data_IF_065442748309
#
_entry.id   IF_065442748309
#
_cell.length_a   1.000
_cell.length_b   1.000
_cell.length_c   1.000
_cell.angle_alpha   90.00
_cell.angle_beta   90.00
_cell.angle_gamma   90.00
#
_symmetry.space_group_name_H-M   'P 1'
#
loop_
_entity.id
_entity.type
_entity.pdbx_description
1 polymer ?
#
# COMPACT_ATOMS: atom_id res chain seq x y z
N UNK A 1 11.43 -24.60 -4.36
CA UNK A 1 12.11 -22.87 -5.45
C UNK A 1 9.99 -22.57 -5.36
N UNK A 2 10.18 -21.28 -5.27
CA UNK A 2 9.01 -20.76 -5.40
C UNK A 2 8.44 -20.67 -7.02
N UNK A 3 7.02 -20.92 -6.83
CA UNK A 3 6.52 -20.74 -8.51
C UNK A 3 6.95 -19.36 -8.96
N UNK A 4 7.22 -18.56 -8.54
CA UNK A 4 7.49 -16.52 -9.54
C UNK A 4 8.57 -16.38 -8.40
N UNK A 5 9.48 -15.56 -8.77
CA UNK A 5 10.52 -14.53 -8.51
C UNK A 5 10.13 -13.62 -7.74
N UNK A 6 9.20 -13.30 -8.22
CA UNK A 6 8.81 -12.09 -7.31
C UNK A 6 7.31 -12.18 -5.90
N UNK A 7 7.38 -11.87 -5.42
CA UNK A 7 6.42 -11.35 -4.18
C UNK A 7 6.21 -9.93 -4.09
N UNK A 8 4.40 -9.98 -4.13
CA UNK A 8 3.95 -8.83 -4.04
C UNK A 8 2.86 -8.61 -2.98
N UNK A 9 3.32 -7.91 -1.79
CA UNK A 9 2.63 -8.00 -0.62
C UNK A 9 1.76 -6.83 -0.23
N UNK A 10 0.74 -6.63 0.71
CA UNK A 10 0.31 -5.79 0.79
C UNK A 10 0.03 -5.52 2.41
N UNK A 11 0.72 -4.72 2.86
CA UNK A 11 0.20 -4.46 4.65
C UNK A 11 -1.16 -4.23 4.49
N UNK A 12 -2.12 -5.02 5.57
CA UNK A 12 -3.56 -4.32 5.97
C UNK A 12 -3.63 -5.15 7.35
N UNK A 13 -4.83 -4.07 8.10
CA UNK A 13 -5.72 -4.54 9.44
C UNK A 13 -7.10 -4.46 8.42
N UNK A 14 -7.51 -5.16 9.28
CA UNK A 14 -9.12 -5.61 9.38
C UNK A 14 -10.16 -3.94 9.94
N UNK A 15 -10.96 -3.36 8.53
CA UNK A 15 -11.34 -2.36 8.42
C UNK A 15 -12.45 -2.50 9.80
N UNK A 16 -12.77 -1.82 11.04
CA UNK A 16 -12.99 -1.56 11.52
C UNK A 16 -13.85 -0.22 12.50
N UNK A 17 -15.25 0.09 12.82
CA UNK A 17 -15.16 1.65 12.88
C UNK A 17 -14.34 2.39 14.00
N UNK A 18 -14.08 3.50 14.17
CA UNK A 18 -12.96 4.17 14.97
C UNK A 18 -11.38 3.44 14.90
N UNK A 19 -11.31 2.58 14.40
CA UNK A 19 -9.67 2.30 14.45
C UNK A 19 -9.32 1.94 12.77
N UNK A 20 -9.99 2.72 11.82
CA UNK A 20 -9.36 2.44 10.42
C UNK A 20 -9.84 4.02 10.03
N UNK A 21 -9.07 4.58 9.30
CA UNK A 21 -9.40 5.62 8.43
C UNK A 21 -10.04 7.03 9.64
N UNK A 22 -9.42 7.37 10.51
CA UNK A 22 -9.95 7.83 11.85
C UNK A 22 -9.85 9.39 11.61
N UNK A 23 -8.88 10.08 10.30
CA UNK A 23 -8.96 11.19 10.10
C UNK A 23 -9.96 11.50 8.81
N UNK A 24 -10.70 10.62 8.38
CA UNK A 24 -11.92 10.66 7.82
C UNK A 24 -12.83 11.08 8.55
N UNK A 25 -13.28 10.90 9.73
CA UNK A 25 -14.27 11.22 10.86
C UNK A 25 -14.10 12.68 11.75
N UNK A 26 -14.08 13.62 11.25
CA UNK A 26 -15.20 13.86 10.80
C UNK A 26 -14.37 14.50 9.26
N UNK A 27 -14.84 14.22 7.79
CA UNK A 27 -16.59 14.24 7.82
C UNK A 27 -17.71 13.12 7.34
N UNK A 28 -16.90 12.19 7.01
CA UNK A 28 -17.67 10.86 7.30
C UNK A 28 -17.76 10.39 8.89
N UNK A 29 -18.92 9.26 8.84
CA UNK A 29 -18.89 8.96 10.30
C UNK A 29 -17.79 7.51 10.52
N UNK A 30 -17.58 6.76 11.45
CA UNK A 30 -16.90 6.00 11.63
C UNK A 30 -16.79 4.96 11.24
N UNK A 31 -18.37 4.82 10.81
CA UNK A 31 -18.68 3.27 9.83
C UNK A 31 -18.73 3.66 8.71
N UNK A 32 -18.60 4.72 8.07
CA UNK A 32 -18.35 5.02 6.88
C UNK A 32 -16.57 4.89 6.02
N UNK A 33 -15.82 5.77 6.89
CA UNK A 33 -14.74 6.01 7.06
C UNK A 33 -14.35 4.32 7.10
N UNK A 34 -14.82 3.81 7.86
CA UNK A 34 -14.34 1.55 7.48
C UNK A 34 -14.73 1.62 6.68
N UNK A 35 -16.11 1.38 6.16
CA UNK A 35 -16.42 0.41 5.17
C UNK A 35 -15.52 1.60 3.74
N UNK A 36 -15.38 2.38 3.66
CA UNK A 36 -14.51 3.32 2.52
C UNK A 36 -13.56 2.48 2.38
N UNK A 37 -12.62 2.58 3.46
CA UNK A 37 -11.30 1.61 3.73
C UNK A 37 -11.30 0.79 3.02
N UNK A 38 -12.48 -0.39 3.55
CA UNK A 38 -12.51 -1.68 2.90
C UNK A 38 -12.39 -1.98 1.78
N UNK A 39 -13.43 -0.63 0.59
CA UNK A 39 -13.51 -0.40 -0.85
C UNK A 39 -12.11 -0.45 -1.29
N UNK A 40 -11.42 0.37 -0.32
CA UNK A 40 -9.92 0.79 -0.94
C UNK A 40 -9.48 -0.34 -0.90
N UNK A 41 -9.50 -1.43 0.19
CA UNK A 41 -8.47 -2.89 0.34
C UNK A 41 -8.93 -3.42 -0.20
N UNK A 42 -10.37 -3.91 -1.30
CA UNK A 42 -10.48 -4.66 -2.62
C UNK A 42 -9.93 -4.24 -4.33
N UNK A 43 -9.79 -2.79 -3.70
CA UNK A 43 -9.78 -1.86 -5.08
C UNK A 43 -8.14 -2.32 -5.51
N UNK A 44 -7.16 -2.42 -4.19
CA UNK A 44 -6.12 -2.79 -3.99
C UNK A 44 -5.46 -4.10 -4.50
N UNK A 45 -6.60 -5.20 -3.62
CA UNK A 45 -6.05 -6.26 -4.48
C UNK A 45 -6.46 -6.64 -5.89
N UNK A 46 -7.69 -6.20 -6.49
CA UNK A 46 -7.85 -5.99 -7.64
C UNK A 46 -6.46 -5.47 -8.39
N UNK A 47 -6.05 -4.61 -8.26
CA UNK A 47 -4.79 -3.74 -8.81
C UNK A 47 -3.74 -4.76 -8.52
N UNK A 48 -3.43 -5.57 -7.08
CA UNK A 48 -2.39 -6.62 -7.49
C UNK A 48 -2.46 -7.72 -8.34
N UNK A 49 -3.95 -8.47 -8.35
CA UNK A 49 -3.84 -9.57 -9.36
C UNK A 49 -3.60 -8.98 -10.54
N UNK A 50 -3.30 -7.65 -11.03
CA UNK A 50 -2.98 -7.35 -12.70
C UNK A 50 -1.55 -7.50 -12.49
N UNK A 51 -0.96 -8.25 -12.03
CA UNK A 51 0.76 -8.55 -12.06
C UNK A 51 0.98 -10.23 -11.17
N UNK A 52 0.87 -10.73 -12.84
CA UNK A 52 0.23 -11.95 -13.06
C UNK A 52 1.09 -13.07 -12.69
N UNK A 53 2.92 -12.27 -12.59
CA UNK A 53 3.87 -12.82 -12.46
C UNK A 53 4.40 -12.99 -11.21
N UNK A 54 3.32 -12.56 -10.39
CA UNK A 54 3.87 -12.20 -8.78
C UNK A 54 3.18 -13.11 -7.38
N UNK A 55 3.64 -13.99 -6.75
CA UNK A 55 2.65 -13.88 -5.63
C UNK A 55 2.36 -13.01 -5.01
N UNK A 56 1.01 -13.10 -4.77
CA UNK A 56 0.11 -12.00 -3.79
C UNK A 56 0.27 -12.77 -2.62
N UNK A 57 0.33 -11.93 -1.55
CA UNK A 57 0.34 -11.80 -0.33
C UNK A 57 -0.34 -10.51 -0.09
N UNK A 58 -0.96 -10.97 1.35
CA UNK A 58 -1.59 -10.08 2.34
C UNK A 58 -0.64 -10.56 4.09
N UNK A 59 -0.07 -9.17 4.00
CA UNK A 59 0.75 -9.38 5.87
C UNK A 59 -0.91 -8.83 6.28
N UNK A 60 -1.17 -9.45 7.19
CA UNK A 60 -2.24 -9.12 7.99
C UNK A 60 -1.94 -8.56 9.78
N UNK A 61 -2.70 -7.12 10.66
CA UNK A 61 -1.70 -7.46 11.63
C UNK A 61 -3.06 -8.31 12.50
N UNK A 62 -3.96 -8.48 12.50
CA UNK A 62 -5.26 -9.12 13.09
C UNK A 62 -6.13 -9.94 12.54
N UNK A 63 -7.38 -10.72 12.87
CA UNK A 63 -8.29 -10.95 12.64
C UNK A 63 -7.94 -11.86 11.16
N UNK A 64 -6.94 -13.06 10.85
CA UNK A 64 -7.05 -13.87 9.17
C UNK A 64 -8.01 -14.12 8.74
N UNK A 65 -9.27 -14.94 9.86
CA UNK A 65 -10.46 -15.24 8.62
C UNK A 65 -11.18 -14.27 8.07
N UNK A 66 -11.47 -12.82 8.44
CA UNK A 66 -11.58 -11.61 7.25
C UNK A 66 -10.70 -11.76 6.33
N UNK A 67 -9.58 -11.67 6.43
CA UNK A 67 -8.72 -11.98 4.95
C UNK A 67 -9.09 -12.82 3.93
N UNK A 68 -8.54 -14.27 4.73
CA UNK A 68 -9.27 -15.16 4.27
C UNK A 68 -10.78 -15.58 3.34
N UNK A 69 -11.89 -14.63 4.01
CA UNK A 69 -13.21 -14.85 3.07
C UNK A 69 -12.13 -13.68 2.01
N UNK A 70 -11.71 -12.15 2.52
CA UNK A 70 -11.69 -11.38 1.42
C UNK A 70 -10.91 -11.66 0.12
N UNK A 71 -10.17 -12.37 0.23
CA UNK A 71 -8.90 -12.82 -1.07
C UNK A 71 -8.43 -14.09 -0.42
N UNK A 72 -9.64 -15.49 -0.79
CA UNK A 72 -8.97 -16.73 -0.61
C UNK A 72 -7.90 -17.16 -1.64
N UNK A 73 -7.52 -16.61 -2.70
CA UNK A 73 -6.67 -16.55 -3.50
C UNK A 73 -5.14 -15.90 -2.96
N UNK A 74 -5.03 -15.45 -2.01
CA UNK A 74 -3.86 -14.60 -1.55
C UNK A 74 -3.25 -15.63 -0.60
N UNK A 75 -1.96 -15.05 -0.38
CA UNK A 75 -1.43 -16.28 0.73
C UNK A 75 -1.30 -14.80 1.98
N UNK A 76 -1.57 -15.33 3.12
CA UNK A 76 -1.93 -14.54 4.34
C UNK A 76 -0.84 -15.10 5.20
N UNK A 77 -0.19 -13.92 5.86
CA UNK A 77 1.27 -13.70 6.61
C UNK A 77 0.90 -12.83 7.71
N UNK A 78 0.48 -13.72 9.31
CA UNK A 78 0.71 -12.23 10.04
C UNK A 78 1.67 -11.44 10.11
N UNK A 79 1.42 -9.84 10.40
CA UNK A 79 3.17 -8.89 10.34
C UNK A 79 3.79 -9.27 11.85
N UNK A 80 5.07 -9.35 12.31
CA UNK A 80 5.80 -9.72 13.10
C UNK A 80 6.53 -8.73 13.10
N UNK A 81 6.82 -8.06 14.45
CA UNK A 81 7.71 -6.91 14.79
C UNK A 81 6.63 -6.02 16.06
N UNK A 82 7.95 -5.21 17.03
CA UNK A 82 7.24 -4.09 17.75
C UNK A 82 6.84 -2.68 16.79
N UNK A 83 7.61 -2.07 15.72
CA UNK A 83 6.94 -0.97 15.01
C UNK A 83 6.65 -1.39 13.53
N UNK A 84 6.15 -0.56 12.69
CA UNK A 84 6.12 -0.69 11.34
C UNK A 84 6.95 -1.42 10.33
N UNK A 85 8.24 -0.36 10.81
CA UNK A 85 9.53 -0.70 10.26
C UNK A 85 10.32 -1.99 10.11
N UNK A 86 9.80 -2.48 11.44
CA UNK A 86 10.43 -3.69 11.98
C UNK A 86 9.52 -4.88 11.30
N UNK A 87 7.93 -4.85 11.30
CA UNK A 87 6.76 -5.29 10.49
C UNK A 87 7.42 -5.82 8.88
N UNK A 88 7.45 -4.51 8.29
CA UNK A 88 8.10 -4.53 7.19
C UNK A 88 9.28 -5.36 6.61
N UNK A 89 10.28 -4.89 7.24
CA UNK A 89 11.75 -5.35 7.40
C UNK A 89 11.55 -7.09 7.42
N UNK A 90 10.82 -7.33 8.57
CA UNK A 90 10.90 -9.17 8.62
C UNK A 90 10.01 -9.85 7.64
N UNK A 91 8.56 -8.94 7.31
CA UNK A 91 7.70 -9.29 5.93
C UNK A 91 8.93 -9.80 5.03
N UNK A 92 9.54 -8.68 4.03
CA UNK A 92 10.47 -8.32 3.28
C UNK A 92 11.61 -9.42 3.31
N UNK A 93 12.21 -9.23 4.43
CA UNK A 93 13.20 -10.54 5.03
C UNK A 93 12.82 -12.44 4.46
N UNK A 94 11.82 -12.64 5.12
CA UNK A 94 11.11 -13.57 5.17
C UNK A 94 11.06 -14.17 3.98
N UNK A 95 10.25 -13.40 2.76
CA UNK A 95 10.13 -13.81 1.55
C UNK A 95 11.33 -14.06 0.78
N UNK A 96 12.35 -12.85 1.04
CA UNK A 96 13.44 -12.92 0.28
C UNK A 96 14.49 -14.22 0.48
N UNK A 97 14.17 -14.92 2.06
CA UNK A 97 14.63 -16.31 2.67
C UNK A 97 13.92 -17.51 1.99
N UNK A 98 12.95 -17.33 1.87
CA UNK A 98 12.48 -18.89 0.67
C UNK A 98 12.80 -18.62 -0.63
N UNK A 99 13.59 -17.80 -1.19
CA UNK A 99 13.76 -17.76 -2.42
C UNK A 99 13.25 -17.35 -3.00
N UNK A 100 12.99 -15.92 -3.04
CA UNK A 100 12.19 -15.06 -3.91
C UNK A 100 13.02 -14.33 -4.14
N UNK A 101 13.36 -13.85 -5.84
CA UNK A 101 14.43 -12.76 -6.00
C UNK A 101 14.48 -11.50 -5.98
N UNK A 102 12.64 -11.03 -5.63
CA UNK A 102 12.57 -9.93 -5.53
C UNK A 102 10.96 -9.47 -4.53
N UNK A 103 11.23 -8.61 -3.71
CA UNK A 103 10.01 -8.71 -2.79
C UNK A 103 9.62 -7.22 -2.64
N UNK A 104 8.26 -6.77 -2.97
CA UNK A 104 7.83 -5.70 -3.19
C UNK A 104 6.48 -5.68 -1.61
N UNK A 105 6.68 -4.54 -1.00
CA UNK A 105 5.94 -3.99 0.13
C UNK A 105 4.58 -2.95 -0.42
N UNK A 106 3.51 -3.09 -0.32
CA UNK A 106 2.46 -2.03 -0.63
C UNK A 106 1.61 -1.83 0.74
N UNK A 107 1.17 -0.21 0.63
CA UNK A 107 0.01 -0.27 1.51
C UNK A 107 -1.66 -0.55 0.61
N UNK A 108 -2.20 -0.29 1.43
CA UNK A 108 -3.79 -0.65 1.12
C UNK A 108 -4.57 0.94 0.98
N UNK A 109 -4.22 2.26 0.95
CA UNK A 109 -4.35 3.40 1.19
C UNK A 109 -4.36 4.09 -0.41
N UNK A 110 -3.95 3.62 -1.37
CA UNK A 110 -3.58 3.89 -2.57
C UNK A 110 -4.84 3.65 -3.75
N UNK A 111 -6.04 3.35 -3.69
CA UNK A 111 -6.86 3.07 -4.44
C UNK A 111 -6.92 3.33 -5.83
N UNK A 112 -6.50 4.25 -6.12
CA UNK A 112 -6.31 4.84 -7.40
C UNK A 112 -4.89 4.70 -8.30
N UNK A 113 -4.10 4.11 -7.39
CA UNK A 113 -2.22 3.95 -7.83
C UNK A 113 -2.16 3.06 -9.56
N UNK A 114 -1.52 3.53 -10.24
CA UNK A 114 -1.68 2.70 -11.44
C UNK A 114 -1.04 1.66 -11.76
N UNK A 115 -1.58 0.69 -12.39
CA UNK A 115 -1.40 -0.51 -12.37
C UNK A 115 0.04 -1.18 -12.95
N UNK A 116 0.91 0.08 -13.88
CA UNK A 116 1.56 0.16 -14.02
C UNK A 116 3.22 0.24 -13.08
N UNK A 117 2.60 1.09 -12.11
CA UNK A 117 4.01 1.06 -11.24
C UNK A 117 4.38 0.16 -10.44
N UNK A 118 2.98 -1.29 -10.01
CA UNK A 118 3.73 -2.64 -9.58
C UNK A 118 4.91 -3.34 -10.44
N UNK A 119 3.84 -3.40 -11.63
CA UNK A 119 4.96 -3.82 -12.36
C UNK A 119 6.19 -3.07 -12.87
N UNK A 120 6.52 -2.00 -12.96
CA UNK A 120 8.07 -0.96 -13.12
C UNK A 120 8.63 -1.55 -11.80
N UNK A 121 8.07 -1.52 -10.75
CA UNK A 121 8.58 -1.38 -9.16
C UNK A 121 9.96 -3.26 -10.01
N UNK A 122 9.16 -4.14 -10.17
CA UNK A 122 9.40 -5.54 -10.03
C UNK A 122 11.16 -4.99 -11.25
N UNK A 123 10.54 -4.79 -12.68
CA UNK A 123 11.10 -4.34 -13.86
C UNK A 123 12.97 -3.56 -12.97
N UNK A 124 12.41 -2.93 -12.80
CA UNK A 124 13.94 -1.91 -11.57
C UNK A 124 14.23 -2.65 -11.12
N UNK A 125 13.72 -3.43 -10.19
CA UNK A 125 14.79 -4.51 -9.51
C UNK A 125 15.62 -5.53 -9.96
N UNK A 126 15.03 -6.38 -11.08
CA UNK A 126 15.31 -7.04 -12.15
C UNK A 126 16.88 -6.15 -13.73
N UNK A 127 16.18 -4.80 -13.39
CA UNK A 127 17.00 -4.45 -14.48
C UNK A 127 18.51 -3.74 -13.58
N UNK A 128 18.83 -4.19 -12.30
CA UNK A 128 19.78 -3.82 -11.30
C UNK A 128 19.55 -3.50 -10.01
N UNK A 129 18.79 -2.26 -10.18
CA UNK A 129 18.81 -1.44 -8.46
C UNK A 129 18.39 -2.40 -7.27
N UNK A 130 19.09 -1.55 -6.23
CA UNK A 130 18.96 -2.55 -4.95
C UNK A 130 17.71 -2.32 -4.51
N UNK A 131 16.93 -0.87 -4.34
CA UNK A 131 15.55 -0.80 -3.60
C UNK A 131 15.21 -0.21 -4.63
N UNK A 132 13.56 -0.30 -4.99
CA UNK A 132 12.39 0.37 -5.50
C UNK A 132 11.51 1.47 -4.44
N UNK A 133 11.24 2.18 -4.65
CA UNK A 133 10.32 3.20 -3.51
C UNK A 133 9.98 4.23 -4.46
N UNK A 134 7.93 4.07 -4.35
CA UNK A 134 7.22 5.02 -4.55
C UNK A 134 6.77 5.65 -3.76
N UNK A 135 7.07 7.01 -3.74
CA UNK A 135 7.15 7.72 -3.11
C UNK A 135 5.73 8.66 -2.89
N UNK A 136 5.12 9.34 -1.53
CA UNK A 136 3.83 9.98 -1.70
C UNK A 136 4.07 11.44 -0.85
N UNK A 137 2.81 11.95 -1.83
CA UNK A 137 3.05 13.52 -1.40
C UNK A 137 2.99 14.02 -0.26
N UNK A 138 2.29 13.33 0.61
CA UNK A 138 2.83 13.64 2.30
C UNK A 138 3.91 13.47 3.01
N UNK A 139 4.85 12.67 2.02
CA UNK A 139 6.25 12.76 2.74
C UNK A 139 6.66 11.08 3.04
N UNK A 140 5.21 10.10 2.81
CA UNK A 140 5.17 8.66 3.02
C UNK A 140 6.31 8.11 1.98
N UNK A 141 5.91 6.84 1.63
CA UNK A 141 5.49 6.22 0.56
C UNK A 141 4.69 4.89 0.36
N UNK A 142 3.67 4.61 -0.69
CA UNK A 142 3.03 3.73 -0.93
C UNK A 142 3.44 2.22 -1.43
N UNK A 143 5.19 2.00 -1.54
CA UNK A 143 5.68 1.03 -1.99
C UNK A 143 7.46 1.17 -1.74
N UNK A 144 7.42 -0.28 -1.55
CA UNK A 144 8.83 0.09 -0.95
C UNK A 144 8.92 -1.88 -1.79
N UNK A 145 10.16 -2.19 -2.21
CA UNK A 145 10.81 -3.14 -2.60
C UNK A 145 11.94 -3.09 -2.88
N UNK A 146 12.78 -4.43 -2.57
CA UNK A 146 14.24 -4.84 -2.66
C UNK A 146 14.37 -6.35 -3.06
N UNK A 147 15.68 -6.54 -3.76
CA UNK A 147 16.48 -7.86 -4.17
C UNK A 147 17.48 -8.68 -3.20
N UNK A 148 17.79 -7.59 -1.87
CA UNK A 148 18.43 -8.47 -0.40
C UNK A 148 18.28 -7.57 0.20
N UNK A 149 18.32 -8.05 1.68
CA UNK A 149 17.72 -7.54 2.98
C UNK A 149 18.88 -6.35 2.94
N UNK A 150 17.85 -5.46 3.30
CA UNK A 150 18.70 -3.98 4.00
C UNK A 150 17.77 -3.38 5.08
N UNK A 151 17.99 -4.17 5.87
CA UNK A 151 17.43 -3.98 7.71
C UNK A 151 17.27 -2.60 8.22
N UNK A 152 18.86 -1.61 7.50
CA UNK A 152 18.53 -0.22 8.55
C UNK A 152 17.73 0.31 7.47
N UNK A 153 17.33 0.34 6.00
CA UNK A 153 16.23 1.44 5.47
C UNK A 153 15.18 1.28 6.50
N UNK A 154 14.64 0.38 6.63
CA UNK A 154 13.38 0.46 7.67
C UNK A 154 13.56 0.26 9.19
N UNK A 155 13.85 -0.16 9.64
CA UNK A 155 14.15 -0.17 11.59
C UNK A 155 15.15 1.16 11.91
N UNK A 156 15.80 1.82 11.12
CA UNK A 156 16.37 2.93 11.56
C UNK A 156 16.17 4.34 10.87
N UNK A 157 15.01 4.25 10.12
CA UNK A 157 14.11 5.33 9.87
C UNK A 157 12.67 5.29 10.68
N UNK A 158 12.60 6.82 11.47
CA UNK A 158 11.22 7.06 11.62
C UNK A 158 10.01 6.87 11.25
N UNK A 159 8.90 5.47 11.00
CA UNK A 159 7.87 5.69 10.26
C UNK A 159 6.65 6.29 10.84
N UNK A 160 6.00 6.89 9.89
CA UNK A 160 4.71 7.96 9.86
C UNK A 160 5.09 9.17 10.39
N UNK A 161 6.45 9.55 9.89
CA UNK A 161 6.50 10.96 9.39
C UNK A 161 6.38 11.73 8.37
N UNK A 162 6.71 12.80 7.82
CA UNK A 162 6.64 13.47 6.42
C UNK A 162 7.76 13.08 6.23
N UNK A 163 8.88 13.35 6.67
CA UNK A 163 10.16 12.82 6.04
C UNK A 163 10.92 11.13 6.27
N UNK A 164 9.87 10.50 6.29
CA UNK A 164 10.26 9.13 6.14
C UNK A 164 11.00 8.37 4.65
N UNK A 165 10.25 9.03 3.59
CA UNK A 165 10.93 9.09 1.93
C UNK A 165 12.03 9.96 1.85
N UNK A 166 12.54 10.67 1.97
CA UNK A 166 13.47 11.51 2.18
C UNK A 166 14.52 10.52 3.12
N UNK A 167 14.36 10.59 4.52
CA UNK A 167 15.25 9.83 5.30
C UNK A 167 15.55 8.36 4.43
N UNK A 168 14.41 7.90 3.94
CA UNK A 168 14.71 5.92 3.34
C UNK A 168 15.72 6.30 2.43
N UNK A 169 15.82 7.60 1.33
CA UNK A 169 16.46 7.65 0.12
C UNK A 169 17.86 7.57 0.96
N UNK A 170 17.76 9.19 1.43
CA UNK A 170 19.20 9.15 2.34
C UNK A 170 20.00 8.15 2.72
N UNK A 171 19.13 7.47 3.29
CA UNK A 171 19.97 6.55 4.17
C UNK A 171 20.64 5.04 3.07
N UNK A 172 19.98 5.17 2.09
CA UNK A 172 20.47 3.91 1.24
C UNK A 172 21.41 4.74 0.40
N UNK A 173 21.55 5.91 0.07
CA UNK A 173 22.27 6.70 -0.21
C UNK A 173 24.20 6.30 0.55
N UNK A 174 24.01 6.71 1.83
CA UNK A 174 24.66 6.52 2.94
C UNK A 174 25.25 4.92 2.49
N UNK A 175 24.45 4.02 2.89
CA UNK A 175 24.65 2.51 2.52
C UNK A 175 25.43 2.17 0.98
N UNK A 176 25.20 2.93 0.28
CA UNK A 176 25.90 2.60 -1.20
C UNK A 176 24.79 2.05 -2.23
N UNK A 177 23.41 1.93 -1.45
CA UNK A 177 22.46 1.04 -2.13
C UNK A 177 21.94 2.01 -3.85
N UNK A 178 21.70 1.39 -4.91
CA UNK A 178 21.25 1.61 -6.04
C UNK A 178 19.62 1.67 -5.81
N UNK A 179 19.25 3.12 -5.37
CA UNK A 179 18.13 3.01 -5.19
C UNK A 179 17.42 4.04 -5.70
N UNK A 180 16.00 3.72 -6.34
CA UNK A 180 15.17 3.91 -8.05
C UNK A 180 14.19 4.73 -7.53
N UNK A 181 13.49 5.68 -7.41
CA UNK A 181 12.08 6.28 -7.43
C UNK A 181 11.30 6.04 -8.51
N UNK A 182 9.59 5.57 -7.98
CA UNK A 182 8.98 5.65 -8.65
C UNK A 182 7.99 6.90 -8.98
N UNK A 183 7.02 7.58 -9.75
CA UNK A 183 6.49 8.30 -9.74
C UNK A 183 5.49 8.80 -8.83
N UNK A 184 5.74 9.68 -8.14
CA UNK A 184 4.79 10.10 -6.57
C UNK A 184 3.59 10.22 -6.45
N UNK A 185 3.06 9.51 -5.58
CA UNK A 185 1.20 9.23 -5.72
C UNK A 185 1.02 9.92 -4.57
N UNK A 186 -0.33 8.99 -4.27
CA UNK A 186 -1.07 9.81 -2.91
C UNK A 186 -1.76 8.20 -2.19
N UNK A 187 -1.92 8.74 -1.01
CA UNK A 187 -3.08 7.81 -0.20
C UNK A 187 -4.05 8.96 0.22
N UNK A 188 -4.86 8.28 0.53
CA UNK A 188 -6.05 8.63 1.52
C UNK A 188 -6.08 8.56 2.74
N UNK A 189 -5.72 9.82 3.39
CA UNK A 189 -6.01 9.59 5.25
C UNK A 189 -6.93 10.61 5.21
N UNK A 190 -7.47 11.91 4.87
CA UNK A 190 -7.91 12.51 5.29
C UNK A 190 -8.62 13.52 4.38
N UNK A 191 -9.42 14.32 4.73
CA UNK A 191 -10.94 14.87 3.68
C UNK A 191 -9.96 15.84 2.47
N UNK A 192 -9.24 16.57 2.50
CA UNK A 192 -8.29 17.03 1.36
C UNK A 192 -8.12 15.91 0.54
N UNK A 193 -7.09 14.87 0.78
CA UNK A 193 -6.72 13.60 -0.01
C UNK A 193 -8.22 12.72 -0.86
N UNK A 194 -9.37 12.87 0.13
CA UNK A 194 -10.53 12.23 -0.13
C UNK A 194 -11.35 13.28 -1.27
N UNK A 195 -11.01 14.67 -1.07
CA UNK A 195 -11.73 15.63 -2.04
C UNK A 195 -10.76 15.24 -3.15
N UNK A 196 -9.67 15.36 -3.30
CA UNK A 196 -8.76 14.64 -4.59
C UNK A 196 -9.15 13.82 -5.14
N UNK A 197 -9.37 12.12 -4.55
CA UNK A 197 -9.83 11.19 -4.95
C UNK A 197 -11.53 11.24 -5.64
N UNK A 198 -12.62 11.88 -5.17
CA UNK A 198 -13.81 12.46 -5.55
C UNK A 198 -13.44 13.41 -6.90
N UNK A 199 -12.66 13.91 -7.16
CA UNK A 199 -12.03 15.25 -8.14
C UNK A 199 -11.18 14.06 -9.22
N UNK A 200 -10.82 13.31 -8.59
CA UNK A 200 -9.98 12.29 -10.06
C UNK A 200 -11.10 11.49 -10.57
N UNK A 201 -12.04 10.72 -9.71
CA UNK A 201 -12.97 9.68 -10.15
C UNK A 201 -14.42 10.36 -10.93
N UNK A 202 -14.42 11.35 -10.47
CA UNK A 202 -15.41 12.16 -11.88
C UNK A 202 -14.32 12.46 -13.07
N UNK A 203 -13.75 12.44 -13.34
CA UNK A 203 -12.24 12.80 -14.67
C UNK A 203 -12.44 11.33 -15.30
N UNK A 204 -11.96 10.23 -14.64
CA UNK A 204 -11.48 9.35 -15.13
C UNK A 204 -12.56 8.20 -14.79
N UNK A 205 -12.44 7.43 -15.84
CA UNK A 205 -13.35 6.09 -15.22
C UNK A 205 -11.56 5.03 -16.00
N UNK A 206 -11.44 4.57 -14.08
CA UNK A 206 -10.66 3.35 -13.92
C UNK A 206 -11.62 2.04 -14.02
N UNK A 207 -10.59 0.74 -14.17
CA UNK A 207 -11.86 -0.22 -13.64
C UNK A 207 -10.90 -0.63 -12.69
N UNK A 208 -9.90 0.11 -12.05
CA UNK A 208 -9.28 -0.33 -10.78
C UNK A 208 -9.77 0.05 -9.33
N UNK A 209 -10.70 0.97 -9.56
CA UNK A 209 -11.58 1.43 -8.49
C UNK A 209 -12.76 1.29 -8.40
N UNK A 210 -13.12 0.02 -8.85
CA UNK A 210 -15.00 -0.40 -8.97
C UNK A 210 -15.14 -0.36 -7.69
N UNK A 211 -14.66 -0.78 -6.42
CA UNK A 211 -15.56 -0.56 -5.39
C UNK A 211 -15.65 0.57 -4.68
N UNK A 212 -14.52 1.20 -4.61
CA UNK A 212 -14.18 2.86 -4.05
C UNK A 212 -15.19 3.75 -4.49
N UNK A 213 -15.80 3.68 -6.04
CA UNK A 213 -16.21 4.78 -6.91
C UNK A 213 -18.06 4.03 -6.58
N UNK A 214 -18.41 2.93 -6.60
CA UNK A 214 -19.49 2.07 -6.58
C UNK A 214 -19.86 2.45 -4.71
N UNK A 215 -18.86 2.55 -4.20
CA UNK A 215 -19.39 3.50 -2.48
C UNK A 215 -19.70 4.82 -2.67
N UNK A 216 -18.86 5.92 -2.99
CA UNK A 216 -19.10 6.95 -3.08
C UNK A 216 -20.52 7.59 -3.63
N UNK A 217 -20.67 6.61 -4.50
CA UNK A 217 -21.83 6.84 -5.35
C UNK A 217 -23.14 7.03 -4.44
N UNK A 218 -23.24 5.00 -3.48
CA UNK A 218 -24.49 4.72 -2.76
C UNK A 218 -24.63 5.43 -1.55
N UNK A 219 -23.59 6.28 -1.31
CA UNK A 219 -23.70 6.75 0.19
C UNK A 219 -23.51 8.29 0.01
N UNK A 220 -23.62 9.24 -1.43
CA UNK A 220 -23.87 10.58 -1.56
C UNK A 220 -22.70 11.13 -0.83
N UNK A 221 -21.27 10.30 -1.28
CA UNK A 221 -20.32 11.42 -0.03
C UNK A 221 -20.21 12.51 -0.93
N UNK A 222 -20.26 12.79 -2.10
CA UNK A 222 -20.17 13.85 -2.53
C UNK A 222 -20.39 14.93 -2.41
N UNK A 223 -22.14 14.98 -1.91
CA UNK A 223 -22.91 15.91 -1.39
C UNK A 223 -22.25 16.40 -0.14
N UNK A 224 -22.08 14.94 1.02
CA UNK A 224 -21.06 15.00 2.55
C UNK A 224 -20.03 16.28 2.25
N UNK A 225 -19.32 15.89 1.41
CA UNK A 225 -18.27 16.66 0.98
C UNK A 225 -17.73 18.31 0.73
N UNK A 226 -19.11 18.00 -0.36
CA UNK A 226 -19.43 19.35 -1.54
C UNK A 226 -20.23 20.23 -0.01
N UNK A 227 -20.63 19.59 0.45
CA UNK A 227 -21.81 20.75 1.63
C UNK A 227 -21.22 20.91 2.67
N UNK A 228 -20.65 20.38 3.75
CA UNK A 228 -19.90 20.39 4.74
C UNK A 228 -18.99 21.44 5.11
N UNK A 229 -18.20 22.06 4.08
CA UNK A 229 -17.66 23.53 3.38
C UNK A 229 -18.25 24.64 4.30
#
# INVERSE_FOLDING_TARGET
MPKYKNALIVVAKRPAPGKTKTRLSPPLTPELASALYECFLRDTLDLMRQVEEAQHVIAYLDEPDYFKRLAPDFELIPQDGHDLGERLDNTLAMYLSRGYERTVIMDSDSPTLPPEYLSQAFSILADGADVVLGPCDDGGYYLIGIKQPTPRLLREVQMSTPAVAENTIALAREEGLDLVTLPTWYDIDDEKSLERLIAELEKHISRTTQYTRQFLLQHEIYHIINNGA
#
